data_IF_177772898952
#
_entry.id   IF_177772898952
#
_cell.length_a   1.000
_cell.length_b   1.000
_cell.length_c   1.000
_cell.angle_alpha   90.00
_cell.angle_beta   90.00
_cell.angle_gamma   90.00
#
_symmetry.space_group_name_H-M   'P 1'
#
loop_
_entity.id
_entity.type
_entity.pdbx_description
1 polymer ?
#
# COMPACT_ATOMS: atom_id res chain seq x y z
N UNK A 1 -9.40 6.14 -12.69
CA UNK A 1 -9.97 6.38 -11.02
C UNK A 1 -9.83 7.58 -10.39
N UNK A 2 -9.84 8.15 -9.50
CA UNK A 2 -9.40 9.72 -9.07
C UNK A 2 -9.00 8.80 -7.32
N UNK A 3 -7.87 9.69 -7.09
CA UNK A 3 -7.36 9.00 -5.74
C UNK A 3 -8.26 9.48 -5.09
N UNK A 4 -8.69 10.55 -4.39
CA UNK A 4 -10.37 10.69 -4.12
C UNK A 4 -11.12 9.57 -3.94
N UNK A 5 -11.69 9.40 -4.72
CA UNK A 5 -12.49 8.14 -4.75
C UNK A 5 -11.93 6.73 -4.58
N UNK A 6 -10.67 6.30 -4.80
CA UNK A 6 -9.98 5.34 -3.87
C UNK A 6 -9.74 5.33 -2.31
N UNK A 7 -9.63 6.35 -2.05
CA UNK A 7 -9.50 6.76 -0.77
C UNK A 7 -10.70 6.66 0.05
N UNK A 8 -11.84 7.12 -0.50
CA UNK A 8 -13.39 6.79 -0.06
C UNK A 8 -13.89 5.41 0.25
N UNK A 9 -13.24 4.43 -1.35
CA UNK A 9 -13.39 3.17 -1.38
C UNK A 9 -13.28 2.56 0.13
N UNK A 10 -11.23 2.72 -0.06
CA UNK A 10 -10.59 2.08 1.45
C UNK A 10 -11.61 2.24 2.73
N UNK A 11 -11.89 3.56 3.14
CA UNK A 11 -12.29 4.44 3.93
C UNK A 11 -13.77 3.65 4.47
N UNK A 12 -14.94 3.70 3.50
CA UNK A 12 -15.39 2.73 4.18
C UNK A 12 -15.33 0.99 3.64
N UNK A 13 -14.28 0.31 3.13
CA UNK A 13 -14.21 -0.78 3.28
C UNK A 13 -13.37 -1.37 4.21
N UNK A 14 -11.93 -0.62 4.72
CA UNK A 14 -11.56 -1.13 5.79
C UNK A 14 -11.82 -0.23 6.93
N UNK A 15 -13.66 0.23 7.31
CA UNK A 15 -13.49 0.69 8.24
C UNK A 15 -13.05 1.90 8.83
N UNK A 16 -12.09 2.63 8.14
CA UNK A 16 -11.32 3.85 8.33
C UNK A 16 -12.22 4.76 8.99
N UNK A 17 -12.36 5.64 10.20
CA UNK A 17 -12.80 6.48 10.67
C UNK A 17 -12.95 8.30 9.93
N UNK A 18 -10.93 7.86 9.40
CA UNK A 18 -11.37 9.66 8.32
C UNK A 18 -10.16 9.23 7.42
N UNK A 19 -10.83 9.91 6.48
CA UNK A 19 -9.87 9.99 4.75
C UNK A 19 -8.13 9.85 5.09
N UNK A 20 -8.02 10.48 5.93
CA UNK A 20 -6.50 10.91 6.33
C UNK A 20 -6.26 9.44 7.06
N UNK A 21 -7.29 8.29 7.49
CA UNK A 21 -6.40 7.47 8.52
C UNK A 21 -6.43 6.19 7.11
N UNK A 22 -7.50 6.58 6.10
CA UNK A 22 -7.45 5.45 4.96
C UNK A 22 -6.13 5.93 3.98
N UNK A 23 -5.69 7.30 3.96
CA UNK A 23 -4.99 7.64 2.96
C UNK A 23 -3.16 7.00 3.91
N UNK A 24 -3.36 7.12 4.96
CA UNK A 24 -1.46 6.39 5.92
C UNK A 24 -1.98 5.38 5.68
N UNK A 25 -2.90 4.02 5.80
CA UNK A 25 -2.77 2.68 5.36
C UNK A 25 -2.58 2.50 4.42
N UNK A 26 -3.50 3.30 2.93
CA UNK A 26 -2.85 3.38 1.63
C UNK A 26 -1.75 3.26 1.35
N UNK A 27 -0.97 4.48 1.82
CA UNK A 27 0.35 4.39 1.72
C UNK A 27 1.35 3.81 2.10
N UNK A 28 1.48 3.12 3.65
CA UNK A 28 1.61 1.71 4.13
C UNK A 28 1.87 0.29 3.31
N UNK A 29 0.32 0.07 2.96
CA UNK A 29 0.47 -0.86 1.91
C UNK A 29 1.54 -0.90 0.63
N UNK A 30 1.26 0.56 -0.17
CA UNK A 30 2.29 0.53 -1.29
C UNK A 30 3.68 0.63 -1.13
N UNK A 31 3.86 1.24 0.20
CA UNK A 31 5.79 0.97 -0.02
C UNK A 31 5.71 0.21 0.69
N UNK A 32 4.84 -0.61 1.44
CA UNK A 32 5.25 -2.51 1.58
C UNK A 32 5.34 -3.21 0.24
N UNK A 33 4.58 -2.86 -0.51
CA UNK A 33 4.08 -3.61 -1.84
C UNK A 33 5.52 -3.56 -2.83
N UNK A 34 5.93 -1.88 -2.81
CA UNK A 34 6.89 -1.24 -4.01
C UNK A 34 7.99 -2.21 -3.46
N UNK A 35 8.42 -2.51 -2.05
CA UNK A 35 9.77 -3.10 -1.84
C UNK A 35 9.70 -4.52 -2.23
N UNK A 36 8.24 -5.08 -2.18
CA UNK A 36 8.37 -6.71 -2.90
C UNK A 36 7.63 -7.46 -4.13
N UNK A 37 6.87 -6.19 -4.74
CA UNK A 37 6.23 -6.51 -5.94
C UNK A 37 7.77 -6.11 -7.17
N UNK A 38 8.26 -7.17 -7.84
CA UNK A 38 9.62 -7.12 -9.15
C UNK A 38 8.98 -7.15 -10.55
N UNK A 39 9.46 -6.83 -11.65
CA UNK A 39 9.23 -7.17 -12.76
C UNK A 39 8.17 -6.36 -13.45
N UNK A 40 7.64 -7.12 -14.58
CA UNK A 40 6.10 -7.00 -15.57
C UNK A 40 5.18 -5.99 -14.25
N UNK A 41 4.53 -7.15 -13.35
CA UNK A 41 3.53 -6.84 -12.63
C UNK A 41 3.64 -5.31 -12.19
N UNK A 42 5.12 -5.30 -11.46
CA UNK A 42 5.10 -3.59 -10.69
C UNK A 42 4.57 -2.67 -11.59
N UNK A 43 4.90 -2.59 -13.18
CA UNK A 43 4.57 -1.76 -14.39
C UNK A 43 2.97 -1.86 -14.59
N UNK A 44 2.45 -3.00 -14.16
CA UNK A 44 0.96 -3.19 -14.64
C UNK A 44 0.48 -2.87 -13.34
N UNK A 45 0.66 -3.09 -12.33
CA UNK A 45 -0.15 -2.61 -11.41
C UNK A 45 0.14 -0.98 -11.04
N UNK A 46 1.65 -0.46 -10.97
CA UNK A 46 1.60 1.28 -11.18
C UNK A 46 0.57 1.94 -12.50
N UNK A 47 0.59 1.34 -13.49
CA UNK A 47 0.07 1.63 -14.45
C UNK A 47 -1.65 1.52 -14.11
N UNK A 48 -2.23 0.43 -13.33
CA UNK A 48 -3.75 1.01 -12.74
C UNK A 48 -4.14 1.45 -11.79
N UNK A 49 -2.75 2.12 -10.96
CA UNK A 49 -2.62 3.05 -9.93
C UNK A 49 -3.66 4.79 -10.04
N UNK A 50 -3.86 5.28 -9.42
CA UNK A 50 -4.40 7.06 -9.52
C UNK A 50 -2.54 7.40 -9.79
N UNK A 51 -2.87 8.39 -10.16
CA UNK A 51 -0.79 8.90 -9.92
C UNK A 51 -0.43 9.47 -8.74
N UNK A 52 -1.33 9.72 -7.84
CA UNK A 52 -0.79 10.10 -6.55
C UNK A 52 -0.25 8.75 -6.04
N UNK A 53 -1.27 7.62 -5.58
CA UNK A 53 -0.92 6.39 -5.43
C UNK A 53 0.60 5.64 -6.02
N UNK A 54 0.43 6.21 -7.16
CA UNK A 54 1.34 5.38 -8.19
C UNK A 54 3.33 5.54 -7.72
N UNK A 55 2.82 7.50 -7.64
CA UNK A 55 4.26 8.13 -6.69
C UNK A 55 4.76 7.34 -6.08
N UNK A 56 3.45 6.83 -4.50
CA UNK A 56 4.16 6.39 -3.86
C UNK A 56 4.59 5.20 -3.60
N UNK A 57 4.18 4.33 -4.42
CA UNK A 57 4.56 2.94 -4.86
C UNK A 57 5.64 2.97 -6.22
N UNK A 58 6.06 3.57 -6.72
CA UNK A 58 7.04 3.83 -7.36
C UNK A 58 8.58 4.54 -6.68
N UNK A 59 8.37 5.16 -5.29
CA UNK A 59 9.42 6.29 -4.83
C UNK A 59 10.01 4.85 -3.63
N UNK A 60 9.18 3.73 -3.40
CA UNK A 60 9.97 2.98 -2.66
C UNK A 60 11.08 1.62 -4.07
N UNK A 61 11.99 1.26 -3.77
CA UNK A 61 13.12 0.80 -4.87
C UNK A 61 12.55 -0.86 -4.39
N UNK A 62 12.56 -1.72 -5.37
CA UNK A 62 12.47 -3.18 -5.13
C UNK A 62 13.68 -3.28 -3.87
N UNK A 63 13.38 -4.14 -2.76
CA UNK A 63 14.24 -5.04 -2.01
C UNK A 63 15.24 -5.86 -3.54
N UNK A 64 16.37 -6.17 -2.92
CA UNK A 64 17.14 -7.59 -3.62
C UNK A 64 16.81 -8.77 -2.78
N UNK A 65 15.93 -8.87 -1.72
CA UNK A 65 15.45 -10.18 -1.41
C UNK A 65 13.86 -9.89 -1.12
N UNK A 66 13.10 -10.40 -2.02
CA UNK A 66 11.64 -10.15 -1.32
C UNK A 66 11.21 -10.98 -0.22
N UNK A 67 11.08 -9.82 0.75
CA UNK A 67 10.65 -10.70 2.54
C UNK A 67 9.61 -11.59 2.02
N UNK A 68 9.63 -12.56 2.71
CA UNK A 68 8.60 -13.40 3.36
C UNK A 68 7.30 -12.88 3.56
N UNK A 69 5.80 -13.31 2.71
CA UNK A 69 4.63 -12.64 3.27
C UNK A 69 4.23 -12.47 4.27
N UNK A 70 4.75 -12.67 5.59
CA UNK A 70 4.63 -12.92 6.74
C UNK A 70 5.36 -11.42 7.59
N UNK A 71 6.41 -11.49 6.63
CA UNK A 71 7.31 -9.88 7.37
C UNK A 71 6.70 -8.62 6.56
N UNK A 72 6.04 -9.06 5.83
CA UNK A 72 5.32 -7.72 5.21
C UNK A 72 3.92 -7.81 6.58
N UNK A 73 3.40 -8.82 6.36
CA UNK A 73 2.31 -8.28 7.11
C UNK A 73 2.77 -7.49 8.85
N UNK A 74 3.67 -7.89 9.08
CA UNK A 74 4.49 -7.22 10.60
C UNK A 74 4.91 -6.14 10.12
N UNK A 75 5.66 -5.81 9.02
CA UNK A 75 5.77 -4.70 8.79
C UNK A 75 4.60 -3.46 8.30
N UNK A 76 3.79 -4.13 8.05
CA UNK A 76 2.56 -3.40 7.64
C UNK A 76 1.45 -3.16 8.89
N UNK A 77 1.35 -3.97 10.09
CA UNK A 77 1.14 -3.78 10.95
C UNK A 77 1.57 -2.76 11.95
N UNK A 78 3.03 -2.63 11.83
CA UNK A 78 3.73 -1.53 12.56
C UNK A 78 3.61 -0.28 11.99
N UNK A 79 3.50 -0.22 10.39
CA UNK A 79 3.78 1.01 10.14
C UNK A 79 2.09 1.59 10.24
N UNK A 80 1.11 0.83 10.12
CA UNK A 80 -0.41 1.34 10.44
C UNK A 80 -0.99 1.25 11.38
N UNK A 81 -0.16 0.88 12.66
CA UNK A 81 -0.69 1.24 14.22
C UNK A 81 -1.37 -0.17 14.26
N UNK A 82 -2.00 -1.44 13.44
CA UNK A 82 -2.73 -2.35 13.69
C UNK A 82 -1.63 -3.07 14.09
N UNK A 83 -2.45 -4.09 15.20
CA UNK A 83 -2.01 -5.06 15.29
C UNK A 83 -2.16 -6.40 14.42
N UNK A 84 -0.96 -7.05 13.98
CA UNK A 84 -0.97 -8.45 13.13
C UNK A 84 -2.13 -9.41 13.49
N UNK A 85 -3.41 -9.43 13.35
CA UNK A 85 -4.39 -10.22 13.83
C UNK A 85 -4.38 -11.39 13.69
N UNK A 86 -3.74 -12.28 15.29
CA UNK A 86 -3.67 -13.57 15.37
C UNK A 86 -4.96 -14.25 14.79
#
# INVERSE_FOLDING_TARGET
MTFDRLLEKIRYEGAYPTRERAEEALNAVLGGLGAQITGEERVAFAAALPREAARVFTGEAPGIDPAPAARFVDDLAVRTGGTAAT
#
